data_IF_226004229839
#
_entry.id   IF_226004229839
#
_cell.length_a   1.000
_cell.length_b   1.000
_cell.length_c   1.000
_cell.angle_alpha   90.00
_cell.angle_beta   90.00
_cell.angle_gamma   90.00
#
_symmetry.space_group_name_H-M   'P 1'
#
loop_
_entity.id
_entity.type
_entity.pdbx_description
1 polymer ?
#
# COMPACT_ATOMS: atom_id res chain seq x y z
N UNK A 1 -18.89 -15.07 0.92
CA UNK A 1 -18.94 -14.08 -0.11
C UNK A 1 -19.30 -12.73 0.19
N UNK A 2 -19.77 -12.44 1.22
CA UNK A 2 -20.33 -10.51 1.79
C UNK A 2 -18.68 -10.01 2.05
N UNK A 3 -18.04 -10.78 3.41
CA UNK A 3 -16.54 -9.75 3.48
C UNK A 3 -15.86 -9.63 2.49
N UNK A 4 -16.03 -10.27 1.64
CA UNK A 4 -14.52 -10.00 0.07
C UNK A 4 -15.52 -8.80 -0.62
N UNK A 5 -16.84 -8.57 -0.65
CA UNK A 5 -17.22 -8.00 -1.47
C UNK A 5 -17.14 -6.25 -0.89
N UNK A 6 -17.51 -6.16 0.45
CA UNK A 6 -17.44 -4.85 1.20
C UNK A 6 -15.40 -4.98 1.80
N UNK A 7 -14.82 -5.65 1.68
CA UNK A 7 -13.56 -5.23 1.47
C UNK A 7 -12.81 -4.90 0.41
N UNK A 8 -13.06 -5.65 -0.84
CA UNK A 8 -12.40 -5.26 -1.71
C UNK A 8 -11.98 -4.19 -2.28
N UNK A 9 -12.80 -3.17 -2.13
CA UNK A 9 -12.96 -1.39 -1.98
C UNK A 9 -11.70 -0.90 -1.95
N UNK A 10 -11.61 -1.40 -0.33
CA UNK A 10 -10.36 -0.60 0.72
C UNK A 10 -9.03 -1.13 0.54
N UNK A 11 -9.08 -2.88 0.10
CA UNK A 11 -8.05 -3.48 -0.54
C UNK A 11 -7.17 -2.50 -1.90
N UNK A 12 -8.72 -2.56 -2.90
CA UNK A 12 -8.02 -1.67 -3.86
C UNK A 12 -7.51 -0.26 -3.31
N UNK A 13 -8.15 0.41 -2.54
CA UNK A 13 -7.53 2.15 -2.51
C UNK A 13 -6.00 1.57 -1.96
N UNK A 14 -5.72 0.56 -1.07
CA UNK A 14 -4.40 0.34 -0.64
C UNK A 14 -3.41 -0.06 -1.51
N UNK A 15 -3.98 -1.08 -2.66
CA UNK A 15 -3.19 -1.59 -3.60
C UNK A 15 -2.35 -0.33 -4.47
N UNK A 16 -3.86 0.56 -5.07
CA UNK A 16 -3.89 1.79 -5.65
C UNK A 16 -2.32 2.38 -5.12
N UNK A 17 -2.53 3.00 -3.57
CA UNK A 17 -1.72 3.26 -2.70
C UNK A 17 -0.07 2.87 -2.92
N UNK A 18 -0.26 1.53 -3.08
CA UNK A 18 1.26 1.11 -2.62
C UNK A 18 1.78 1.02 -4.70
N UNK A 19 0.85 1.13 -5.45
CA UNK A 19 1.40 1.28 -6.81
C UNK A 19 1.54 2.55 -7.22
N UNK A 20 1.26 3.76 -6.32
CA UNK A 20 0.94 5.14 -6.91
C UNK A 20 0.52 5.26 -8.14
N UNK A 21 -1.10 4.55 -8.14
CA UNK A 21 -1.91 4.80 -9.20
C UNK A 21 -2.26 3.64 -10.09
N UNK A 22 -1.36 2.76 -10.60
CA UNK A 22 -0.85 1.77 -11.25
C UNK A 22 -2.24 1.36 -11.31
N UNK A 23 -3.28 0.92 -12.04
CA UNK A 23 -5.20 0.30 -11.75
C UNK A 23 -4.84 -1.14 -11.47
N UNK A 24 -3.70 -1.55 -13.00
CA UNK A 24 -3.18 -3.46 -13.41
C UNK A 24 -2.97 -3.69 -12.32
N UNK A 25 -1.72 -3.17 -11.92
CA UNK A 25 -1.00 -3.89 -10.72
C UNK A 25 -1.65 -3.88 -9.40
N UNK A 26 -2.27 -2.78 -9.41
CA UNK A 26 -2.94 -2.73 -8.15
C UNK A 26 -4.29 -4.12 -8.45
N UNK A 27 -5.23 -4.33 -8.91
CA UNK A 27 -6.09 -5.11 -9.71
C UNK A 27 -5.39 -6.49 -9.08
N UNK A 28 -4.14 -6.81 -10.20
CA UNK A 28 -3.30 -8.09 -10.05
C UNK A 28 -2.92 -8.35 -8.86
N UNK A 29 -2.41 -7.18 -7.75
CA UNK A 29 -2.35 -7.82 -6.65
C UNK A 29 -3.20 -8.00 -5.63
N UNK A 30 -4.40 -7.38 -5.22
CA UNK A 30 -5.75 -7.59 -4.90
C UNK A 30 -6.09 -8.91 -5.41
N UNK A 31 -6.30 -9.79 -6.55
CA UNK A 31 -6.84 -10.89 -7.27
C UNK A 31 -5.63 -11.97 -6.39
N UNK A 32 -4.06 -11.52 -6.84
CA UNK A 32 -3.53 -12.39 -5.82
C UNK A 32 -3.72 -12.74 -4.31
N UNK A 33 -3.78 -11.26 -3.62
CA UNK A 33 -4.50 -11.74 -1.96
C UNK A 33 -5.00 -12.05 -1.79
N UNK A 34 -6.76 -12.18 -2.27
CA UNK A 34 -7.66 -12.97 -2.32
C UNK A 34 -7.56 -14.82 -2.73
N UNK A 35 -6.85 -14.81 -3.76
CA UNK A 35 -6.48 -15.83 -3.76
C UNK A 35 -5.55 -17.00 -3.02
N UNK A 36 -4.65 -16.01 -2.58
CA UNK A 36 -3.98 -16.59 -1.21
C UNK A 36 -4.56 -16.49 0.10
N UNK A 37 -5.66 -15.79 -0.09
CA UNK A 37 -6.70 -15.69 1.52
C UNK A 37 -7.57 -17.07 1.32
N UNK A 38 -7.81 -17.53 0.21
CA UNK A 38 -9.01 -18.43 -0.24
C UNK A 38 -8.13 -19.98 -0.11
N UNK A 39 -6.75 -19.77 -0.36
CA UNK A 39 -6.35 -21.35 -0.07
C UNK A 39 -5.95 -21.22 1.21
N UNK A 40 -5.60 -20.27 2.18
CA UNK A 40 -5.51 -19.90 3.19
C UNK A 40 -6.35 -20.72 4.17
N UNK A 41 -7.80 -20.54 3.44
CA UNK A 41 -9.10 -20.79 4.21
C UNK A 41 -9.32 -21.64 4.52
N UNK A 42 -9.03 -22.77 2.97
CA UNK A 42 -9.17 -23.81 2.80
C UNK A 42 -8.30 -25.51 3.39
N UNK A 43 -6.74 -24.47 3.89
CA UNK A 43 -5.81 -25.36 4.27
C UNK A 43 -6.04 -24.99 6.04
N UNK A 44 -6.65 -23.84 6.39
CA UNK A 44 -6.65 -23.54 8.03
C UNK A 44 -8.39 -24.20 8.23
N UNK A 45 -9.27 -24.87 7.44
CA UNK A 45 -10.51 -25.20 8.53
C UNK A 45 -10.42 -25.40 9.70
N UNK A 46 -9.64 -25.55 10.44
CA UNK A 46 -9.52 -25.35 11.96
C UNK A 46 -9.10 -24.54 12.94
N UNK A 47 -8.44 -23.46 12.31
CA UNK A 47 -7.91 -22.29 13.41
C UNK A 47 -8.52 -21.24 12.68
N UNK A 48 -9.60 -20.48 13.37
CA UNK A 48 -9.75 -19.03 13.22
C UNK A 48 -8.87 -17.92 13.09
N UNK A 49 -9.02 -17.15 11.76
CA UNK A 49 -7.67 -16.00 11.52
C UNK A 49 -8.54 -15.28 12.53
N UNK A 50 -7.62 -14.78 13.33
CA UNK A 50 -8.59 -13.91 14.19
C UNK A 50 -9.22 -12.25 13.79
N UNK A 51 -8.18 -11.58 12.65
CA UNK A 51 -8.40 -10.72 12.19
C UNK A 51 -8.20 -11.05 10.66
N UNK A 52 -9.33 -11.03 9.81
CA UNK A 52 -8.73 -11.88 8.32
C UNK A 52 -8.51 -10.41 7.55
N UNK A 53 -9.05 -9.39 7.91
CA UNK A 53 -8.63 -7.86 7.27
C UNK A 53 -7.30 -7.37 7.35
N UNK A 54 -6.86 -7.20 8.24
CA UNK A 54 -5.40 -6.96 8.91
C UNK A 54 -4.35 -8.43 8.16
N UNK A 55 -5.26 -9.68 8.56
CA UNK A 55 -4.37 -10.33 7.03
C UNK A 55 -4.27 -10.61 6.04
N UNK A 56 -5.00 -10.08 5.54
CA UNK A 56 -5.27 -9.73 4.18
C UNK A 56 -4.19 -8.48 3.47
N UNK A 57 -4.11 -7.51 4.26
CA UNK A 57 -3.19 -6.04 4.05
C UNK A 57 -2.43 -6.58 3.91
N UNK A 58 -1.46 -7.70 5.34
CA UNK A 58 0.26 -8.11 5.01
C UNK A 58 -0.04 -9.00 4.10
N UNK A 59 -1.09 -9.80 3.73
CA UNK A 59 -0.36 -10.23 2.46
C UNK A 59 -0.16 -9.33 1.20
N UNK A 60 -1.48 -8.30 0.88
CA UNK A 60 -1.20 -7.68 0.00
C UNK A 60 0.56 -6.63 -0.02
N UNK A 61 0.89 -6.50 1.26
CA UNK A 61 2.26 -5.66 1.18
C UNK A 61 3.28 -6.36 1.11
N UNK A 62 3.53 -8.16 1.32
CA UNK A 62 4.36 -8.81 0.69
C UNK A 62 3.89 -9.22 -0.69
N UNK A 63 3.15 -9.21 -1.56
CA UNK A 63 2.46 -9.44 -2.39
C UNK A 63 4.04 -8.19 -3.49
N UNK A 64 3.58 -6.97 -3.10
CA UNK A 64 3.97 -5.48 -3.82
C UNK A 64 5.26 -5.67 -3.48
N UNK A 65 5.54 -6.15 -1.87
CA UNK A 65 7.34 -6.05 -2.10
C UNK A 65 7.86 -6.51 -2.77
N UNK A 66 7.05 -8.29 -2.93
CA UNK A 66 8.14 -9.37 -3.68
C UNK A 66 8.17 -8.80 -4.89
N UNK A 67 6.59 -8.90 -6.16
CA UNK A 67 6.71 -7.81 -7.31
C UNK A 67 7.92 -6.85 -7.44
N UNK A 68 8.03 -5.54 -6.43
CA UNK A 68 9.04 -4.54 -6.57
C UNK A 68 10.52 -5.17 -6.73
N UNK A 69 10.81 -6.40 -5.69
CA UNK A 69 11.88 -6.70 -5.59
C UNK A 69 12.30 -7.70 -6.81
N UNK A 70 11.35 -8.61 -8.05
CA UNK A 70 11.95 -9.25 -8.84
C UNK A 70 12.54 -8.10 -10.00
N UNK A 71 11.36 -6.87 -9.85
CA UNK A 71 11.57 -5.70 -11.28
C UNK A 71 12.61 -5.64 -10.94
N UNK A 72 13.25 -4.79 -9.47
CA UNK A 72 14.34 -4.48 -9.51
C UNK A 72 15.46 -5.36 -10.01
N UNK A 73 15.74 -6.84 -9.96
CA UNK A 73 16.42 -7.72 -10.29
C UNK A 73 16.42 -7.65 -12.01
N UNK A 74 15.14 -7.24 -12.30
CA UNK A 74 15.04 -7.82 -13.68
C UNK A 74 15.46 -6.30 -14.79
N UNK A 75 16.04 -5.33 -14.41
CA UNK A 75 16.38 -4.14 -15.18
C UNK A 75 16.22 -3.03 -14.81
N UNK A 76 15.99 -1.92 -14.74
CA UNK A 76 16.03 -0.73 -14.03
C UNK A 76 15.04 0.01 -15.03
N UNK A 77 13.96 -0.17 -15.46
CA UNK A 77 13.61 1.02 -16.06
C UNK A 77 11.97 1.82 -15.46
N UNK A 78 13.15 3.34 -15.60
CA UNK A 78 11.98 4.38 -15.01
C UNK A 78 10.88 4.24 -15.21
N UNK A 79 9.99 3.77 -14.29
CA UNK A 79 8.81 3.90 -14.83
C UNK A 79 8.20 5.20 -14.82
N UNK A 80 7.61 6.14 -16.01
CA UNK A 80 6.33 6.87 -16.20
C UNK A 80 5.70 6.39 -15.82
N UNK A 81 4.70 7.26 -14.72
CA UNK A 81 3.76 7.02 -14.25
C UNK A 81 2.28 6.65 -15.04
N UNK A 82 1.89 5.45 -15.43
CA UNK A 82 0.39 5.37 -15.84
C UNK A 82 -0.35 6.21 -15.73
N UNK A 83 -0.99 7.13 -16.82
CA UNK A 83 -2.19 7.28 -16.43
C UNK A 83 -3.53 6.90 -16.51
N UNK A 84 -3.03 6.75 -14.76
CA UNK A 84 -4.33 5.81 -14.26
C UNK A 84 -5.88 6.72 -14.31
N UNK A 85 -7.31 5.93 -14.69
CA UNK A 85 -8.20 6.34 -14.56
C UNK A 85 -8.99 6.79 -13.49
N UNK A 86 -9.30 7.78 -13.08
CA UNK A 86 -9.66 8.36 -11.94
C UNK A 86 -10.85 7.35 -10.58
N UNK A 87 -10.60 6.85 -9.54
CA UNK A 87 -11.37 6.53 -8.06
C UNK A 87 -12.41 8.00 -8.17
N UNK A 88 -13.66 8.11 -8.07
CA UNK A 88 -14.07 8.79 -7.36
C UNK A 88 -14.19 8.74 -6.09
N UNK A 89 -13.31 9.54 -5.33
CA UNK A 89 -14.30 10.36 -3.83
C UNK A 89 -13.00 11.12 -3.05
N UNK A 90 -12.20 12.17 -4.06
CA UNK A 90 -11.14 13.12 -3.21
C UNK A 90 -10.99 14.05 -4.78
N UNK A 91 -10.56 15.07 -4.28
CA UNK A 91 -10.36 15.98 -5.30
C UNK A 91 -9.24 15.99 -5.93
N UNK A 92 -9.36 15.90 -7.17
CA UNK A 92 -8.61 15.09 -8.29
C UNK A 92 -6.90 15.67 -7.85
N UNK A 93 -6.91 16.94 -8.10
CA UNK A 93 -5.79 17.56 -8.36
C UNK A 93 -4.82 16.88 -6.86
N UNK A 94 -5.27 17.23 -5.47
CA UNK A 94 -4.45 16.63 -4.26
C UNK A 94 -4.75 15.16 -4.34
N UNK A 95 -5.09 14.14 -5.14
CA UNK A 95 -5.13 12.64 -5.26
C UNK A 95 -3.54 12.45 -6.10
N UNK A 96 -3.81 13.02 -7.12
CA UNK A 96 -2.32 13.21 -7.83
C UNK A 96 -1.61 13.65 -7.51
N UNK A 97 -1.10 14.73 -6.40
CA UNK A 97 -0.26 14.87 -6.01
C UNK A 97 0.08 13.79 -5.05
N UNK A 98 -0.59 12.91 -4.17
CA UNK A 98 -0.36 12.61 -3.06
C UNK A 98 0.60 11.21 -4.41
N UNK A 99 -0.22 10.70 -5.17
CA UNK A 99 0.11 9.60 -5.77
C UNK A 99 1.40 9.96 -6.26
N UNK A 100 1.86 10.79 -6.81
CA UNK A 100 2.99 11.20 -7.55
C UNK A 100 4.02 11.02 -6.44
N UNK A 101 3.84 12.03 -5.27
CA UNK A 101 4.76 11.74 -4.16
C UNK A 101 4.94 10.71 -3.31
N UNK A 102 4.12 9.97 -3.45
CA UNK A 102 4.45 8.05 -3.29
C UNK A 102 5.09 7.35 -3.78
N UNK A 103 4.78 7.68 -5.56
CA UNK A 103 5.80 7.15 -6.14
C UNK A 103 7.32 7.46 -6.49
N UNK A 104 7.69 8.88 -5.75
CA UNK A 104 9.20 9.02 -5.31
C UNK A 104 9.36 8.12 -4.47
N UNK A 105 8.85 7.62 -3.62
CA UNK A 105 9.65 6.87 -2.11
C UNK A 105 9.76 5.14 -2.86
N UNK A 106 10.95 4.56 -2.32
CA UNK A 106 11.25 3.43 -2.75
C UNK A 106 9.96 2.63 -1.87
N UNK A 107 10.22 1.54 -2.20
CA UNK A 107 8.74 0.36 -1.76
C UNK A 107 8.48 0.12 -0.60
N UNK A 108 9.69 -0.03 0.05
CA UNK A 108 9.60 -0.37 1.22
C UNK A 108 9.26 0.91 2.04
N UNK A 109 9.40 2.12 1.86
CA UNK A 109 9.14 3.20 2.56
C UNK A 109 7.59 3.83 2.39
N UNK A 110 7.42 3.26 1.33
CA UNK A 110 5.56 3.48 0.79
C UNK A 110 4.83 2.40 1.62
N UNK A 111 5.40 1.33 1.37
CA UNK A 111 4.18 0.33 2.59
C UNK A 111 4.29 0.87 3.92
N UNK A 112 5.58 1.04 4.00
CA UNK A 112 5.09 1.70 5.78
C UNK A 112 4.32 3.02 5.89
N UNK A 113 4.53 3.73 4.64
CA UNK A 113 3.59 4.76 4.59
C UNK A 113 1.98 4.54 4.79
N UNK A 114 1.56 3.65 3.61
CA UNK A 114 0.32 2.75 3.44
C UNK A 114 -0.11 1.89 4.93
N UNK A 115 0.52 1.69 5.86
CA UNK A 115 0.47 0.33 6.50
C UNK A 115 0.08 1.43 8.40
N UNK A 116 0.92 2.18 8.00
CA UNK A 116 1.12 3.27 9.40
C UNK A 116 0.18 4.14 9.40
N UNK A 117 -0.18 4.68 8.08
CA UNK A 117 -1.05 6.64 8.16
C UNK A 117 -2.14 5.85 7.49
N UNK A 118 -2.61 4.62 6.79
CA UNK A 118 -3.80 4.46 5.58
C UNK A 118 -4.22 3.44 6.38
N UNK A 119 -3.55 2.41 6.67
CA UNK A 119 -4.47 1.01 7.43
C UNK A 119 -3.95 1.27 9.12
N UNK A 120 -3.95 2.67 9.70
CA UNK A 120 -4.09 2.86 11.31
C UNK A 120 -2.65 1.81 11.95
N UNK A 121 -2.21 0.77 11.32
CA UNK A 121 -1.43 -0.23 12.41
C UNK A 121 -0.37 0.29 12.81
N UNK A 122 -0.06 0.43 14.38
CA UNK A 122 1.08 0.11 14.95
C UNK A 122 2.49 -0.13 14.51
N UNK A 123 3.49 0.55 15.00
CA UNK A 123 5.13 0.40 14.76
C UNK A 123 5.15 -1.53 14.58
N UNK A 124 4.94 -2.01 15.78
CA UNK A 124 4.95 -3.70 15.73
C UNK A 124 4.31 -4.31 14.69
N UNK A 125 3.25 -4.06 14.03
CA UNK A 125 1.91 -4.55 13.06
C UNK A 125 2.77 -4.56 11.79
N UNK A 126 2.80 -2.97 11.82
CA UNK A 126 3.87 -3.07 10.34
C UNK A 126 5.14 -3.89 10.33
N UNK A 127 5.99 -4.23 11.27
CA UNK A 127 6.91 -4.36 11.29
C UNK A 127 7.27 -6.06 11.50
N UNK A 128 6.09 -6.74 11.69
CA UNK A 128 5.36 -8.22 11.44
C UNK A 128 4.97 -7.95 10.50
N UNK A 129 3.90 -7.41 9.43
CA UNK A 129 3.70 -7.20 8.40
C UNK A 129 4.63 -7.41 7.09
N UNK A 130 5.55 -6.39 7.01
CA UNK A 130 6.97 -6.78 6.11
C UNK A 130 7.98 -7.23 6.62
N UNK A 131 7.58 -8.23 7.84
CA UNK A 131 9.05 -9.29 8.10
C UNK A 131 10.21 -8.30 8.39
N UNK A 132 10.03 -6.86 9.18
CA UNK A 132 11.41 -6.14 9.44
C UNK A 132 11.08 -5.78 11.07
N UNK A 133 12.52 -5.20 11.44
CA UNK A 133 12.26 -4.65 13.44
C UNK A 133 10.90 -3.79 13.21
N UNK A 134 11.28 -3.10 14.22
CA UNK A 134 9.95 -1.85 14.54
C UNK A 134 11.25 -0.77 14.68
N UNK A 135 12.29 -1.21 14.95
CA UNK A 135 13.68 -0.33 14.54
C UNK A 135 13.17 0.55 13.34
N UNK A 136 13.74 -0.47 12.44
CA UNK A 136 13.52 -0.10 10.75
C UNK A 136 12.53 0.69 10.53
N UNK A 137 11.12 0.27 10.99
CA UNK A 137 10.11 0.89 10.48
C UNK A 137 9.93 2.01 11.03
N UNK A 138 9.88 3.02 12.32
CA UNK A 138 10.38 3.89 12.69
C UNK A 138 11.33 4.71 12.08
N UNK A 139 12.82 4.21 11.72
CA UNK A 139 13.59 4.74 10.74
C UNK A 139 13.16 5.47 9.19
N UNK A 140 12.18 3.87 8.74
CA UNK A 140 11.95 4.38 7.25
C UNK A 140 10.48 5.55 7.75
N UNK A 141 9.74 4.91 8.50
CA UNK A 141 8.57 6.48 8.90
C UNK A 141 9.01 7.27 8.86
N UNK A 142 10.41 8.08 9.50
CA UNK A 142 10.63 9.13 9.54
C UNK A 142 10.84 9.80 8.29
N UNK A 143 11.67 9.16 7.68
CA UNK A 143 12.24 9.42 6.14
C UNK A 143 11.55 9.54 5.15
N UNK A 144 10.14 8.50 5.58
CA UNK A 144 9.22 8.62 4.19
C UNK A 144 8.81 9.74 4.35
N UNK A 145 8.33 10.34 5.28
CA UNK A 145 7.50 11.74 6.25
C UNK A 145 8.44 12.55 5.62
N UNK A 146 9.92 12.77 5.78
CA UNK A 146 10.58 14.12 5.20
C UNK A 146 10.20 14.14 4.25
N UNK A 147 10.74 12.80 3.27
CA UNK A 147 10.46 12.70 1.96
C UNK A 147 8.98 13.32 1.50
N UNK A 148 8.02 12.92 2.06
CA UNK A 148 6.85 13.46 1.65
C UNK A 148 6.49 15.05 1.68
N UNK A 149 6.68 15.32 2.96
CA UNK A 149 7.00 16.64 3.38
C UNK A 149 7.76 17.55 2.01
N UNK A 150 8.86 17.02 1.86
CA UNK A 150 9.34 17.73 0.80
C UNK A 150 9.23 17.32 -0.73
N UNK A 151 8.51 16.62 -1.15
CA UNK A 151 7.60 16.72 -1.80
C UNK A 151 6.09 17.64 -2.40
N UNK A 152 5.55 17.47 -1.47
CA UNK A 152 4.16 18.26 -1.34
C UNK A 152 4.66 19.21 -0.54
N UNK A 153 5.60 20.09 -0.04
CA UNK A 153 6.33 21.25 0.39
C UNK A 153 4.68 22.31 1.03
N UNK A 154 4.59 23.45 0.44
CA UNK A 154 3.69 24.53 0.73
C UNK A 154 2.00 23.77 0.40
N UNK A 155 1.90 23.30 -0.86
CA UNK A 155 0.77 22.66 -1.12
C UNK A 155 -0.31 22.04 -0.04
N UNK A 156 0.66 21.65 0.90
CA UNK A 156 0.05 20.81 1.84
C UNK A 156 -0.53 21.63 3.11
N UNK A 157 -0.05 23.13 2.98
CA UNK A 157 -0.70 24.29 3.87
C UNK A 157 -1.56 25.05 2.98
N UNK A 158 -1.69 25.47 1.92
CA UNK A 158 -2.79 25.52 0.92
C UNK A 158 -4.12 24.71 1.03
N UNK A 159 -4.14 23.66 1.16
CA UNK A 159 -4.91 22.08 1.34
C UNK A 159 -5.47 22.23 2.97
N UNK A 160 -4.54 22.56 3.45
CA UNK A 160 -5.58 22.52 5.15
C UNK A 160 -6.49 23.80 5.57
N UNK A 161 -6.16 24.98 4.66
CA UNK A 161 -6.66 26.18 4.90
C UNK A 161 -7.98 26.07 3.93
N UNK A 162 -8.42 25.50 3.32
CA UNK A 162 -9.92 25.30 2.01
C UNK A 162 -10.68 24.46 2.50
#
# INVERSE_FOLDING_TARGET
MEFAAARTGHLLRSACLLTSGDVHLAEDLVQETLRRMYVAWGRRLGRRIDNPAAYAQTVLVRAFLTHRGRRSSDEVVLSELPDGQALPACDPDTRLALLHALAQLPPKDRAVVVLRYWEDRSVEETAHAMNTSAAAVRTRSTRALARLRALLGPSLAEFVSA
#
